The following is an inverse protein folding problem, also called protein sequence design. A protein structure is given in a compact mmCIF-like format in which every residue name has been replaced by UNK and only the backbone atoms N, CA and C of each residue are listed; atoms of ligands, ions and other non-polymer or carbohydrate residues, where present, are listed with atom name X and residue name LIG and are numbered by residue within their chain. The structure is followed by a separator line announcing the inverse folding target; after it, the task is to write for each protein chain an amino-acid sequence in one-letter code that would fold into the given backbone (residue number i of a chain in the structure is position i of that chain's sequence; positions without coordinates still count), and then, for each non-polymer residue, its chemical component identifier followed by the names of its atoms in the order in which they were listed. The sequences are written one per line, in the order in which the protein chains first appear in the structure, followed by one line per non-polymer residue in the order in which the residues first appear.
data_IF_229498751082
#
_entry.id   IF_229498751082
#
_cell.length_a   1.000
_cell.length_b   1.000
_cell.length_c   1.000
_cell.angle_alpha   90.00
_cell.angle_beta   90.00
_cell.angle_gamma   90.00
#
_symmetry.space_group_name_H-M   'P 1'
#
loop_
_entity.id
_entity.type
_entity.pdbx_description
1 polymer ?
#
# COMPACT_ATOMS: atom_id res chain seq x y z
N UNK A 1 5.08 -5.96 -22.97
CA UNK A 1 5.18 -6.45 -21.33
C UNK A 1 4.14 -5.72 -20.36
N UNK A 2 3.19 -6.36 -19.56
CA UNK A 2 2.48 -6.08 -18.39
C UNK A 2 3.25 -5.73 -17.00
N UNK A 3 4.03 -4.83 -17.37
CA UNK A 3 4.60 -4.26 -15.96
C UNK A 3 4.14 -3.84 -14.85
N UNK A 4 3.08 -3.16 -14.99
CA UNK A 4 1.87 -2.81 -13.56
C UNK A 4 1.81 -4.46 -13.18
N UNK A 5 1.33 -5.70 -13.40
CA UNK A 5 0.45 -6.49 -13.10
C UNK A 5 1.84 -7.42 -12.34
N UNK A 6 3.07 -7.17 -12.99
CA UNK A 6 4.10 -8.12 -12.23
C UNK A 6 4.41 -7.29 -11.28
N UNK A 7 4.55 -5.81 -11.15
CA UNK A 7 4.76 -4.90 -10.12
C UNK A 7 3.93 -5.23 -8.45
N UNK A 8 2.39 -5.43 -8.97
CA UNK A 8 1.38 -5.60 -8.29
C UNK A 8 1.68 -7.24 -7.61
N UNK A 9 2.26 -8.13 -8.90
CA UNK A 9 2.26 -9.40 -7.92
C UNK A 9 3.46 -9.30 -7.10
N UNK A 10 4.44 -8.94 -7.17
CA UNK A 10 6.04 -8.60 -6.30
C UNK A 10 5.36 -7.87 -5.29
N UNK A 11 4.56 -6.63 -5.18
CA UNK A 11 4.10 -6.10 -4.08
C UNK A 11 3.22 -6.65 -3.28
N UNK A 12 2.01 -8.08 -4.21
CA UNK A 12 1.42 -8.72 -3.14
C UNK A 12 2.23 -9.93 -2.29
N UNK A 13 3.35 -10.43 -3.00
CA UNK A 13 4.08 -11.31 -2.13
C UNK A 13 5.19 -10.56 -0.73
N UNK A 14 5.13 -8.89 -1.43
CA UNK A 14 5.54 -8.71 -0.29
C UNK A 14 4.84 -8.26 1.18
N UNK A 15 3.39 -8.16 0.71
CA UNK A 15 2.37 -7.63 1.76
C UNK A 15 1.64 -9.26 2.63
N UNK A 16 2.15 -10.18 1.83
CA UNK A 16 2.35 -11.88 2.37
C UNK A 16 3.14 -12.28 3.22
N UNK A 17 4.46 -11.57 3.20
CA UNK A 17 5.44 -11.51 3.39
C UNK A 17 5.54 -10.83 5.14
N UNK A 18 4.41 -9.88 5.13
CA UNK A 18 4.55 -8.72 6.47
C UNK A 18 4.39 -9.16 7.30
N UNK A 19 4.69 -8.94 8.27
CA UNK A 19 4.14 -9.19 9.56
C UNK A 19 2.98 -8.30 10.09
N UNK A 20 2.47 -6.89 9.23
CA UNK A 20 2.18 -5.60 9.62
C UNK A 20 1.19 -5.13 8.78
N UNK A 21 1.37 -5.62 7.77
CA UNK A 21 -0.25 -5.42 6.77
C UNK A 21 -0.69 -6.90 6.50
N UNK A 22 -1.79 -7.06 6.04
CA UNK A 22 -2.46 -7.40 5.74
C UNK A 22 -3.80 -7.42 4.47
N UNK A 23 -4.13 -8.19 3.89
CA UNK A 23 -5.35 -8.13 3.12
C UNK A 23 -6.53 -8.12 3.02
N UNK A 24 -7.33 -6.58 2.34
CA UNK A 24 -8.64 -6.76 3.17
C UNK A 24 -9.88 -7.68 2.32
N UNK A 25 -9.04 -7.54 1.06
CA UNK A 25 -9.31 -8.24 -0.21
C UNK A 25 -8.75 -8.78 -0.59
N UNK A 26 -8.96 -9.92 -1.60
CA UNK A 26 -7.49 -10.83 -2.25
C UNK A 26 -7.42 -9.55 -3.77
N UNK A 27 -5.76 -9.43 -3.83
CA UNK A 27 -5.56 -8.57 -4.92
C UNK A 27 -6.18 -8.88 -6.10
N UNK A 28 -6.32 -7.98 -6.59
CA UNK A 28 -6.89 -8.11 -8.35
C UNK A 28 -6.41 -6.89 -9.30
N UNK A 29 -6.28 -7.23 -10.32
CA UNK A 29 -5.28 -7.04 -11.57
C UNK A 29 -3.68 -6.20 -10.59
N UNK A 30 -3.92 -4.67 -11.07
CA UNK A 30 -2.91 -4.28 -10.47
C UNK A 30 -3.23 -3.41 -9.14
N UNK A 31 -4.54 -3.60 -8.62
CA UNK A 31 -5.03 -3.03 -7.13
C UNK A 31 -4.68 -4.13 -5.96
N UNK A 32 -4.02 -3.27 -4.92
CA UNK A 32 -3.77 -4.03 -3.46
C UNK A 32 -4.41 -2.78 -2.42
N UNK A 33 -5.59 -3.83 -1.59
CA UNK A 33 -6.27 -3.15 -0.58
C UNK A 33 -5.96 -3.62 1.13
N UNK A 34 -5.36 -2.88 1.25
CA UNK A 34 -4.72 -3.56 2.55
C UNK A 34 -5.02 -2.39 3.79
N UNK A 35 -4.97 -3.30 4.76
CA UNK A 35 -5.19 -2.43 6.36
C UNK A 35 -3.45 -2.87 6.81
N UNK A 36 -3.07 -1.71 7.45
CA UNK A 36 -2.02 -1.80 8.12
C UNK A 36 -2.70 -2.06 10.17
N UNK A 37 -2.25 -3.47 10.41
CA UNK A 37 -2.26 -4.16 11.83
C UNK A 37 -2.03 -3.03 12.73
N UNK A 38 -2.72 -2.27 13.76
CA UNK A 38 -2.90 -2.01 15.02
C UNK A 38 -2.88 -0.16 14.53
N UNK A 39 -3.00 0.37 13.43
CA UNK A 39 -3.63 1.50 13.00
C UNK A 39 -4.77 1.84 12.90
N UNK A 40 -4.55 3.14 14.41
CA UNK A 40 -6.22 4.01 14.11
C UNK A 40 -6.35 4.85 12.73
N UNK A 41 -7.21 5.31 12.68
CA UNK A 41 -7.91 6.35 11.55
C UNK A 41 -6.67 7.77 11.61
N UNK A 42 -6.39 7.83 13.10
CA UNK A 42 -5.25 8.93 12.70
C UNK A 42 -3.96 8.45 12.28
N UNK A 43 -3.46 7.33 12.75
CA UNK A 43 -2.01 6.91 12.31
C UNK A 43 -2.07 7.04 10.80
N UNK A 44 -3.07 6.50 10.02
CA UNK A 44 -3.22 6.79 8.28
C UNK A 44 -3.25 7.69 8.19
N UNK A 45 -3.76 8.89 8.49
CA UNK A 45 -3.74 10.34 8.17
C UNK A 45 -2.41 11.12 8.32
N UNK A 46 -1.57 10.55 9.50
CA UNK A 46 -0.29 11.32 9.95
C UNK A 46 0.93 10.64 9.45
N UNK A 47 0.75 8.89 8.33
CA UNK A 47 1.47 8.96 7.89
C UNK A 47 1.35 9.35 6.31
N UNK A 48 0.25 9.44 5.97
CA UNK A 48 0.00 9.72 4.39
C UNK A 48 0.64 11.32 4.24
N UNK A 49 0.47 12.05 5.42
CA UNK A 49 0.60 13.38 5.28
C UNK A 49 2.45 13.61 5.28
N UNK A 50 2.49 12.74 5.85
CA UNK A 50 4.03 12.80 6.13
C UNK A 50 4.58 12.06 4.85
N UNK A 51 4.12 11.23 4.21
CA UNK A 51 4.59 10.32 2.80
C UNK A 51 4.46 11.64 1.55
N UNK A 52 3.43 12.43 1.85
CA UNK A 52 2.98 13.58 0.91
C UNK A 52 4.36 14.46 0.95
N UNK A 53 4.44 14.91 2.33
CA UNK A 53 5.42 16.15 2.44
C UNK A 53 6.79 15.59 2.21
N UNK A 54 7.33 14.39 2.81
CA UNK A 54 8.69 13.96 2.08
C UNK A 54 8.95 13.75 0.85
N UNK A 55 7.53 13.63 -0.24
CA UNK A 55 7.84 13.44 -1.48
C UNK A 55 8.23 11.82 -1.55
N UNK A 56 7.86 10.93 -1.04
CA UNK A 56 7.60 9.88 -0.95
C UNK A 56 6.45 9.06 -1.49
N UNK A 57 5.31 9.66 -1.53
CA UNK A 57 4.29 8.71 -2.30
C UNK A 57 2.77 9.86 -1.87
N UNK A 58 2.02 9.59 -2.54
CA UNK A 58 1.02 10.28 -2.71
C UNK A 58 -0.30 8.96 -2.74
N UNK A 59 -0.65 8.71 -1.37
CA UNK A 59 -1.29 7.62 -1.01
C UNK A 59 -2.66 8.26 0.30
N UNK A 60 -3.91 8.26 -0.17
CA UNK A 60 -4.63 8.72 0.84
C UNK A 60 -5.47 7.27 1.19
N UNK A 61 -5.80 7.42 2.31
CA UNK A 61 -6.33 6.43 2.77
C UNK A 61 -8.44 6.30 2.40
N UNK A 62 -8.87 5.26 2.62
CA UNK A 62 -10.10 5.25 2.19
C UNK A 62 -11.04 4.19 3.21
N UNK A 63 -12.04 4.79 3.29
CA UNK A 63 -12.84 3.64 4.20
C UNK A 63 -13.72 2.30 3.28
N UNK A 64 -13.03 1.51 3.72
CA UNK A 64 -14.07 -0.14 3.65
C UNK A 64 -14.86 -0.82 4.52
N UNK A 65 -16.39 -0.94 3.92
CA UNK A 65 -17.12 -1.58 5.66
C UNK A 65 -16.55 -1.02 7.17
N UNK A 66 -16.56 0.69 7.04
CA UNK A 66 -16.20 1.09 8.16
C UNK A 66 -14.84 0.78 9.03
N UNK A 67 -13.83 0.03 8.13
CA UNK A 67 -12.87 0.53 8.61
C UNK A 67 -11.58 1.07 7.53
N UNK A 68 -10.49 1.62 8.22
CA UNK A 68 -9.90 2.61 7.53
C UNK A 68 -8.44 1.89 6.49
N UNK A 69 -8.17 1.92 5.25
CA UNK A 69 -7.66 1.00 4.74
C UNK A 69 -6.64 2.15 3.42
N UNK A 70 -5.60 1.31 3.12
CA UNK A 70 -4.71 1.85 1.88
C UNK A 70 -5.56 1.36 0.43
N UNK A 71 -5.74 1.28 -0.35
CA UNK A 71 -6.12 1.18 -1.66
C UNK A 71 -5.10 1.66 -2.66
N UNK A 72 -4.33 0.85 -3.10
CA UNK A 72 -2.67 1.20 -4.18
C UNK A 72 -3.13 0.26 -5.29
N UNK A 73 -3.58 2.08 -6.37
CA UNK A 73 -4.05 1.34 -7.91
C UNK A 73 -2.36 1.15 -8.33
N UNK A 74 -1.86 0.23 -8.59
CA UNK A 74 -0.38 0.73 -9.73
C UNK A 74 -0.68 0.57 -11.33
N UNK A 75 -1.21 1.59 -11.67
CA UNK A 75 -1.60 2.46 -12.96
C UNK A 75 -0.17 3.36 -13.74
N UNK A 76 0.99 3.55 -13.07
CA UNK A 76 1.89 3.68 -13.35
C UNK A 76 2.93 3.05 -14.24
N UNK A 77 2.89 3.02 -15.89
CA UNK A 77 4.61 1.40 -15.83
C UNK A 77 6.26 2.25 -15.78
N UNK A 78 6.44 3.10 -14.54
CA UNK A 78 7.11 3.09 -14.46
C UNK A 78 7.44 3.25 -13.04
N UNK A 79 6.44 2.27 -12.72
CA UNK A 79 6.65 2.16 -11.21
C UNK A 79 7.56 0.67 -10.35
N UNK A 80 8.18 1.49 -10.19
CA UNK A 80 9.21 -0.32 -9.93
C UNK A 80 9.25 -0.76 -7.84
N UNK A 81 9.35 -2.47 -8.24
CA UNK A 81 9.14 -2.80 -6.84
C UNK A 81 9.74 -2.74 -5.75
N UNK A 82 11.14 -1.70 -5.66
CA UNK A 82 12.07 -1.05 -5.15
C UNK A 82 10.51 0.11 -3.83
N UNK A 83 9.88 0.78 -4.92
CA UNK A 83 9.15 1.65 -4.27
C UNK A 83 7.84 1.27 -3.39
N UNK A 84 7.64 0.27 -3.80
CA UNK A 84 6.79 -1.00 -3.12
C UNK A 84 7.26 -1.18 -1.99
N UNK A 85 8.77 -1.91 -1.81
CA UNK A 85 9.17 -2.16 -0.62
C UNK A 85 9.70 -1.09 0.28
N UNK A 86 9.76 0.05 -0.15
CA UNK A 86 10.17 1.26 0.62
C UNK A 86 8.99 1.84 1.12
N UNK A 87 7.95 2.00 0.51
CA UNK A 87 6.35 2.34 1.04
C UNK A 87 5.95 1.34 1.85
N UNK A 88 5.77 -0.41 2.03
CA UNK A 88 5.66 -1.02 2.99
C UNK A 88 6.47 -0.93 4.29
N UNK A 89 7.89 -0.54 4.11
CA UNK A 89 8.71 -0.39 5.29
C UNK A 89 8.56 0.74 5.92
N UNK A 90 8.33 1.50 5.50
CA UNK A 90 7.42 3.00 6.41
C UNK A 90 6.50 2.98 6.93
N UNK A 91 5.47 1.69 6.75
CA UNK A 91 4.72 1.45 7.99
C UNK A 91 5.54 0.22 8.75
N UNK A 92 6.33 0.07 8.77
CA UNK A 92 6.89 -1.01 10.15
C UNK A 92 6.64 -0.86 11.69
N UNK A 93 6.52 0.86 11.80
CA UNK A 93 6.53 1.18 12.63
C UNK A 93 5.13 2.15 13.47
#
# INVERSE_FOLDING_TARGET
MEITLQVARDAADMVRASEHLEFVVPPSLSILVVRRKGWSPDDYRRWSDRMLHDGIAFVVPTTHKGETVLRMCLVNPRTDPTQMQMLFDSMRD
#
